data_IF_227968304075
#
_entry.id   IF_227968304075
#
_cell.length_a   1.000
_cell.length_b   1.000
_cell.length_c   1.000
_cell.angle_alpha   90.00
_cell.angle_beta   90.00
_cell.angle_gamma   90.00
#
_symmetry.space_group_name_H-M   'P 1'
#
loop_
_entity.id
_entity.type
_entity.pdbx_description
1 polymer ?
#
# COMPACT_ATOMS: atom_id res chain seq x y z
N UNK A 1 48.10 -21.56 48.90
CA UNK A 1 48.17 -21.62 47.95
C UNK A 1 46.95 -21.82 47.56
N UNK A 2 46.44 -20.16 46.67
CA UNK A 2 45.34 -20.30 45.59
C UNK A 2 43.94 -20.86 46.15
N UNK A 3 43.67 -19.90 46.70
CA UNK A 3 41.67 -19.54 46.55
C UNK A 3 42.11 -19.47 44.95
N UNK A 4 40.64 -20.36 43.99
CA UNK A 4 40.39 -19.96 42.53
C UNK A 4 39.15 -18.94 42.43
N UNK A 5 39.04 -17.88 42.45
CA UNK A 5 37.86 -17.08 42.44
C UNK A 5 37.35 -17.04 40.87
N UNK A 6 36.38 -17.88 40.92
CA UNK A 6 35.92 -18.34 39.24
C UNK A 6 34.65 -17.48 39.04
N UNK A 7 35.21 -16.08 38.76
CA UNK A 7 34.18 -15.26 38.16
C UNK A 7 33.23 -15.58 36.82
N UNK A 8 32.18 -15.81 37.46
CA UNK A 8 30.98 -16.28 36.43
C UNK A 8 30.18 -15.13 35.52
N UNK A 9 31.21 -14.93 34.48
CA UNK A 9 30.24 -13.59 33.71
C UNK A 9 29.39 -14.13 32.77
N UNK A 10 28.13 -13.77 33.07
CA UNK A 10 26.88 -13.95 32.75
C UNK A 10 26.96 -13.44 31.47
N UNK A 11 27.27 -12.96 30.20
CA UNK A 11 27.13 -12.33 29.26
C UNK A 11 25.80 -12.99 28.46
N UNK A 12 24.75 -12.02 29.06
CA UNK A 12 23.68 -11.56 28.94
C UNK A 12 23.40 -11.29 27.36
N UNK A 13 23.80 -12.20 26.23
CA UNK A 13 23.17 -11.92 24.75
C UNK A 13 21.56 -11.69 24.91
N UNK A 14 21.32 -10.37 25.13
CA UNK A 14 20.60 -9.40 24.48
C UNK A 14 20.47 -9.69 22.76
N UNK A 15 19.92 -10.36 22.39
CA UNK A 15 19.26 -10.96 21.31
C UNK A 15 18.45 -9.50 21.02
N UNK A 16 19.53 -8.57 20.13
CA UNK A 16 18.53 -7.23 19.83
C UNK A 16 17.65 -7.65 18.65
N UNK A 17 16.55 -8.10 19.04
CA UNK A 17 15.05 -8.32 17.94
C UNK A 17 15.02 -6.70 17.42
N UNK A 18 15.70 -6.95 16.10
CA UNK A 18 15.66 -5.83 14.94
C UNK A 18 13.90 -5.58 15.17
N UNK A 19 13.86 -4.58 16.06
CA UNK A 19 11.85 -4.41 16.02
C UNK A 19 11.77 -3.03 15.50
N UNK A 20 10.85 -3.57 13.86
CA UNK A 20 11.07 -2.57 12.79
C UNK A 20 10.51 -0.94 13.92
N UNK A 21 10.60 0.29 13.43
CA UNK A 21 10.27 1.08 13.88
C UNK A 21 8.81 1.58 12.85
N UNK A 22 8.95 1.03 11.52
CA UNK A 22 8.14 1.59 10.69
C UNK A 22 7.54 0.24 10.21
N UNK A 23 6.38 -0.18 10.52
CA UNK A 23 5.82 -1.20 9.74
C UNK A 23 4.49 -1.25 8.49
N UNK A 24 4.90 -1.35 7.06
CA UNK A 24 4.26 -1.14 6.01
C UNK A 24 2.96 -2.30 5.89
N UNK A 25 1.95 -2.03 5.84
CA UNK A 25 0.84 -3.27 5.69
C UNK A 25 0.16 -2.68 3.77
N UNK A 26 0.19 -3.78 2.89
CA UNK A 26 -0.29 -3.00 2.04
C UNK A 26 -1.19 -4.20 1.79
N UNK A 27 -2.35 -4.12 0.94
CA UNK A 27 -3.11 -4.97 0.06
C UNK A 27 -2.13 -5.45 -1.59
N UNK A 28 -2.57 -5.95 -2.07
CA UNK A 28 -2.16 -5.85 -3.44
C UNK A 28 -3.05 -5.66 -4.58
N UNK A 29 -3.72 -6.31 -4.85
CA UNK A 29 -5.21 -6.23 -5.96
C UNK A 29 -5.82 -4.96 -5.29
N UNK A 30 -5.92 -4.31 -6.90
CA UNK A 30 -5.94 -2.62 -7.07
C UNK A 30 -5.60 -1.99 -5.48
N UNK A 31 -5.00 -2.27 -5.02
CA UNK A 31 -3.98 -1.27 -4.58
C UNK A 31 -2.64 -0.75 -5.35
N UNK A 32 -1.88 -2.08 -5.70
CA UNK A 32 -0.52 -1.89 -6.26
C UNK A 32 -0.48 -2.50 -7.45
N UNK A 33 -1.43 -3.29 -7.80
CA UNK A 33 -1.76 -4.07 -8.75
C UNK A 33 -3.00 -3.62 -9.39
N UNK A 34 -3.33 -3.89 -11.13
CA UNK A 34 -4.28 -3.51 -11.41
C UNK A 34 -5.39 -4.87 -11.55
N UNK A 35 -6.27 -5.26 -11.10
CA UNK A 35 -6.61 -6.72 -10.93
C UNK A 35 -8.44 -6.56 -11.11
N UNK A 36 -9.00 -5.40 -10.77
CA UNK A 36 -10.44 -5.22 -11.06
C UNK A 36 -11.23 -6.56 -10.09
N UNK A 37 -10.92 -6.45 -9.11
CA UNK A 37 -11.59 -7.38 -8.06
C UNK A 37 -12.61 -7.82 -7.60
N UNK A 38 -13.43 -6.32 -8.31
CA UNK A 38 -15.33 -6.47 -8.45
C UNK A 38 -15.98 -7.52 -9.53
N UNK A 39 -15.09 -6.94 -10.32
CA UNK A 39 -15.40 -8.20 -12.15
C UNK A 39 -14.97 -9.55 -11.69
N UNK A 40 -15.46 -11.30 -11.92
CA UNK A 40 -15.19 -11.90 -11.71
C UNK A 40 -15.02 -12.45 -13.04
N UNK A 41 -14.91 -11.75 -14.60
CA UNK A 41 -14.35 -11.89 -15.54
C UNK A 41 -12.82 -11.41 -15.24
N UNK A 42 -12.81 -9.78 -15.21
CA UNK A 42 -11.50 -10.02 -14.86
C UNK A 42 -10.26 -10.17 -14.05
N UNK A 43 -10.92 -10.54 -12.84
CA UNK A 43 -10.23 -11.45 -11.99
C UNK A 43 -9.41 -12.75 -12.44
N UNK A 44 -10.49 -13.03 -13.12
CA UNK A 44 -10.08 -14.36 -13.94
C UNK A 44 -8.65 -14.12 -14.98
N UNK A 45 -8.57 -13.08 -15.83
CA UNK A 45 -7.52 -12.74 -16.17
C UNK A 45 -6.27 -11.95 -15.74
N UNK A 46 -6.34 -11.28 -14.64
CA UNK A 46 -5.55 -10.53 -13.88
C UNK A 46 -4.38 -11.62 -13.01
N UNK A 47 -5.01 -13.02 -13.25
CA UNK A 47 -4.51 -13.99 -12.46
C UNK A 47 -3.20 -14.25 -13.24
N UNK A 48 -3.50 -14.21 -14.75
CA UNK A 48 -2.64 -14.40 -15.51
C UNK A 48 -1.65 -13.11 -15.85
N UNK A 49 -1.79 -11.56 -15.30
CA UNK A 49 -1.07 -10.83 -15.33
C UNK A 49 -0.12 -10.36 -14.31
N UNK A 50 0.88 -10.73 -14.25
CA UNK A 50 2.39 -10.33 -12.98
C UNK A 50 2.60 -8.59 -13.71
N UNK A 51 2.19 -8.13 -14.76
CA UNK A 51 2.67 -6.86 -14.99
C UNK A 51 2.34 -5.48 -14.71
N UNK A 52 0.62 -5.79 -14.76
CA UNK A 52 -0.11 -4.84 -14.47
C UNK A 52 -0.07 -4.10 -13.52
N UNK A 53 0.26 -2.89 -13.21
CA UNK A 53 0.56 -1.96 -11.77
C UNK A 53 -0.08 -0.17 -11.57
N UNK A 54 -0.35 0.05 -10.88
CA UNK A 54 -1.07 1.17 -11.04
C UNK A 54 1.04 2.07 -10.52
N UNK A 55 0.93 3.41 -11.47
CA UNK A 55 2.11 3.90 -11.67
C UNK A 55 2.80 4.82 -10.77
N UNK A 56 4.22 4.77 -10.05
CA UNK A 56 4.82 5.21 -9.34
C UNK A 56 4.43 4.77 -7.77
N UNK A 57 3.70 3.56 -7.64
CA UNK A 57 3.45 2.95 -6.85
C UNK A 57 4.84 2.14 -6.39
N UNK A 58 5.23 1.63 -6.94
CA UNK A 58 6.72 0.90 -6.36
C UNK A 58 7.46 1.80 -6.61
N UNK A 59 7.68 3.30 -6.98
CA UNK A 59 8.76 4.04 -6.14
C UNK A 59 8.79 4.40 -5.24
N UNK A 60 7.19 4.77 -4.65
CA UNK A 60 6.75 5.64 -3.73
C UNK A 60 7.41 4.33 -2.24
N UNK A 61 7.20 3.05 -2.75
CA UNK A 61 7.35 2.18 -1.60
C UNK A 61 9.15 1.89 -1.50
N UNK A 62 10.26 2.39 -2.45
CA UNK A 62 11.64 2.44 -2.36
C UNK A 62 11.83 3.62 -1.79
N UNK A 63 10.87 4.62 -2.18
CA UNK A 63 11.40 5.90 -1.33
C UNK A 63 11.23 5.89 0.35
N UNK A 64 10.40 4.56 0.44
CA UNK A 64 9.95 4.69 2.13
C UNK A 64 10.96 3.94 2.68
N UNK A 65 11.77 2.92 1.66
CA UNK A 65 12.40 2.09 1.89
C UNK A 65 14.03 2.32 2.02
N UNK A 66 14.27 3.37 1.03
CA UNK A 66 15.22 4.29 1.39
C UNK A 66 15.53 5.10 2.46
N UNK A 67 14.25 5.85 2.68
CA UNK A 67 14.32 6.69 3.78
C UNK A 67 14.82 6.01 5.26
N UNK A 68 14.08 4.91 5.67
CA UNK A 68 14.76 4.45 6.56
C UNK A 68 15.34 2.89 6.41
N UNK A 69 15.39 2.42 5.56
CA UNK A 69 16.47 1.40 5.91
C UNK A 69 16.16 -0.12 6.11
N UNK A 70 16.67 -0.64 7.13
CA UNK A 70 16.52 -1.97 7.41
C UNK A 70 15.69 -1.53 8.81
N UNK A 71 15.29 -0.39 9.43
CA UNK A 71 13.93 -0.03 10.15
C UNK A 71 12.59 0.02 9.64
N UNK A 72 12.69 -0.32 8.51
CA UNK A 72 10.86 -0.41 7.80
C UNK A 72 10.78 -2.12 7.47
N UNK A 73 9.84 -2.48 7.46
CA UNK A 73 9.66 -4.02 7.15
C UNK A 73 7.73 -3.70 5.83
N UNK A 74 8.22 -4.26 5.18
CA UNK A 74 6.57 -4.56 3.86
C UNK A 74 6.32 -5.63 4.53
N UNK A 75 4.52 -5.41 4.77
CA UNK A 75 3.99 -6.50 4.57
C UNK A 75 3.30 -6.80 3.76
N UNK A 76 2.60 -7.79 2.77
CA UNK A 76 1.58 -7.55 2.45
C UNK A 76 0.67 -8.70 2.40
N UNK A 77 -0.78 -7.87 2.64
CA UNK A 77 -1.93 -9.31 3.11
C UNK A 77 -2.95 -9.07 2.25
N UNK A 78 -2.89 -10.42 1.33
CA UNK A 78 -4.05 -10.56 0.34
C UNK A 78 -4.27 -12.05 0.76
N UNK A 79 -6.40 -11.90 0.47
CA UNK A 79 -7.15 -12.33 0.78
C UNK A 79 -7.20 -13.41 -0.37
N UNK A 80 -6.45 -13.51 -1.43
CA UNK A 80 -6.33 -14.33 -2.60
C UNK A 80 -5.93 -15.52 -2.04
N UNK A 81 -6.52 -17.15 -2.43
CA UNK A 81 -5.85 -18.12 -1.94
C UNK A 81 -4.61 -18.18 -2.46
N UNK A 82 -3.52 -19.13 -1.14
CA UNK A 82 -2.22 -19.38 -1.47
C UNK A 82 -2.01 -19.93 -2.41
N UNK A 83 -2.49 -21.28 -2.36
CA UNK A 83 -2.55 -22.25 -3.58
C UNK A 83 -2.74 -21.83 -5.34
N UNK A 84 -3.54 -20.32 -5.26
CA UNK A 84 -3.41 -20.06 -6.68
C UNK A 84 -2.68 -19.17 -6.81
N UNK A 85 -2.56 -18.01 -5.78
CA UNK A 85 -2.22 -16.75 -5.87
C UNK A 85 -1.01 -16.37 -5.11
N UNK A 86 0.02 -17.14 -4.61
CA UNK A 86 1.40 -17.10 -3.61
C UNK A 86 2.06 -16.74 -4.61
N UNK A 87 2.32 -18.22 -5.68
CA UNK A 87 3.84 -17.73 -6.73
C UNK A 87 3.34 -16.34 -7.60
N UNK A 88 2.20 -15.99 -7.85
CA UNK A 88 1.74 -15.12 -8.64
C UNK A 88 1.96 -13.75 -7.99
N UNK A 89 1.56 -13.24 -6.84
CA UNK A 89 2.02 -12.19 -5.59
C UNK A 89 3.67 -11.78 -5.69
N UNK A 90 4.41 -13.43 -5.37
CA UNK A 90 5.23 -13.11 -5.24
C UNK A 90 6.31 -12.60 -6.42
N UNK A 91 5.98 -13.33 -7.89
CA UNK A 91 5.85 -12.77 -8.86
C UNK A 91 6.35 -10.98 -9.39
N UNK A 92 4.76 -10.92 -9.05
CA UNK A 92 4.38 -9.52 -9.14
C UNK A 92 5.62 -8.25 -8.41
N UNK A 93 5.34 -8.97 -7.21
CA UNK A 93 6.22 -7.46 -6.21
C UNK A 93 8.09 -7.97 -6.90
N UNK A 94 8.12 -8.97 -7.00
CA UNK A 94 9.56 -9.16 -7.44
C UNK A 94 9.72 -8.46 -8.90
N UNK A 95 9.11 -8.74 -9.99
CA UNK A 95 9.36 -7.77 -11.23
C UNK A 95 9.06 -6.47 -11.30
N UNK A 96 8.02 -6.26 -10.52
CA UNK A 96 7.95 -4.73 -10.08
C UNK A 96 8.65 -3.81 -9.44
N UNK A 97 9.84 -4.88 -8.68
CA UNK A 97 10.47 -4.08 -8.09
C UNK A 97 10.06 -3.43 -6.29
N UNK A 98 9.13 -4.19 -6.08
CA UNK A 98 8.11 -3.79 -4.42
C UNK A 98 9.46 -4.38 -3.67
N UNK A 99 9.48 -3.43 -2.90
CA UNK A 99 10.37 -3.92 -1.07
C UNK A 99 9.50 -4.79 -0.79
N UNK A 100 10.12 -6.01 0.03
CA UNK A 100 9.39 -7.44 0.30
C UNK A 100 9.58 -7.72 1.41
N UNK A 101 9.18 -7.95 2.89
CA UNK A 101 9.97 -8.58 3.97
C UNK A 101 8.58 -9.75 4.11
N UNK A 102 7.58 -9.73 3.84
CA UNK A 102 6.77 -10.91 3.88
C UNK A 102 4.94 -11.33 3.44
N UNK A 103 4.76 -11.95 2.43
CA UNK A 103 3.22 -12.06 1.68
C UNK A 103 2.71 -13.18 2.61
N UNK A 104 1.54 -12.47 3.17
CA UNK A 104 0.60 -13.03 3.68
C UNK A 104 -0.75 -13.48 3.45
N UNK A 105 -1.11 -14.70 2.63
CA UNK A 105 -1.94 -15.23 1.77
C UNK A 105 -3.03 -16.33 2.84
N UNK A 106 -4.23 -16.55 2.34
CA UNK A 106 -5.26 -17.14 3.03
C UNK A 106 -5.10 -18.14 2.37
N UNK A 107 -4.50 -19.17 3.74
CA UNK A 107 -4.38 -20.84 3.52
C UNK A 107 -5.63 -21.64 2.77
N UNK A 108 -6.60 -21.03 2.75
CA UNK A 108 -7.89 -21.99 2.55
C UNK A 108 -8.14 -20.99 0.60
N UNK A 109 -9.08 -22.55 0.10
CA UNK A 109 -9.69 -21.96 -1.35
C UNK A 109 -10.61 -21.00 -0.99
N UNK A 110 -11.62 -21.26 0.54
CA UNK A 110 -12.61 -20.28 0.50
C UNK A 110 -11.87 -18.98 1.03
N UNK A 111 -12.21 -17.63 1.13
CA UNK A 111 -11.75 -16.40 1.56
C UNK A 111 -12.33 -16.54 3.18
N UNK A 112 -11.18 -16.52 3.64
CA UNK A 112 -11.24 -16.35 5.35
C UNK A 112 -11.68 -14.80 5.56
N UNK A 113 -12.41 -14.09 5.31
CA UNK A 113 -12.63 -12.12 5.53
C UNK A 113 -12.37 -11.46 6.50
N UNK A 114 -11.99 -12.69 7.62
CA UNK A 114 -11.23 -12.11 9.02
C UNK A 114 -9.45 -12.50 8.87
N UNK A 115 -9.53 -12.98 7.79
CA UNK A 115 -7.74 -12.99 7.79
C UNK A 115 -6.61 -11.94 8.05
N UNK A 116 -7.19 -10.64 7.25
CA UNK A 116 -6.45 -9.49 6.94
C UNK A 116 -6.27 -8.91 8.65
N UNK A 117 -7.32 -8.96 9.17
CA UNK A 117 -7.26 -8.93 10.54
C UNK A 117 -7.05 -9.82 11.86
N UNK A 118 -6.76 -11.40 11.43
CA UNK A 118 -5.93 -12.03 12.43
C UNK A 118 -4.46 -11.60 12.08
N UNK A 119 -3.83 -11.50 10.96
CA UNK A 119 -2.59 -11.19 10.42
C UNK A 119 -2.01 -9.79 10.96
N UNK A 120 -3.25 -8.43 10.77
CA UNK A 120 -2.58 -7.50 10.98
C UNK A 120 -2.00 -7.51 12.70
N UNK A 121 -3.41 -7.85 13.31
CA UNK A 121 -3.41 -7.94 14.77
C UNK A 121 -2.00 -8.75 15.42
N UNK A 122 -1.41 -9.89 14.81
CA UNK A 122 -0.26 -10.45 15.06
C UNK A 122 0.96 -9.85 14.53
N UNK A 123 0.50 -8.96 13.58
CA UNK A 123 2.00 -8.56 12.84
C UNK A 123 2.05 -7.14 14.52
N UNK A 124 1.43 -6.29 14.48
CA UNK A 124 1.26 -5.32 15.08
C UNK A 124 1.45 -5.64 16.94
N UNK A 125 1.53 -6.91 17.74
CA UNK A 125 1.78 -7.57 18.51
C UNK A 125 3.34 -8.00 18.55
N UNK A 126 3.55 -8.60 17.35
CA UNK A 126 5.42 -9.28 17.32
C UNK A 126 6.25 -8.19 17.20
N UNK A 127 5.93 -6.87 16.16
CA UNK A 127 6.43 -5.73 15.91
C UNK A 127 7.02 -4.96 16.84
N UNK A 128 5.61 -4.39 17.02
CA UNK A 128 5.35 -3.54 18.03
C UNK A 128 6.14 -2.08 17.74
N UNK A 129 4.82 -1.94 16.26
CA UNK A 129 6.25 -0.47 15.65
C UNK A 129 5.72 0.79 15.98
N UNK A 130 6.26 1.73 15.95
CA UNK A 130 6.16 3.00 15.99
C UNK A 130 5.54 3.93 15.42
N UNK A 131 5.19 3.68 14.41
CA UNK A 131 4.21 4.45 13.02
C UNK A 131 4.27 2.23 12.46
N UNK A 132 2.87 2.55 11.50
CA UNK A 132 2.22 2.02 11.08
C UNK A 132 1.45 2.49 9.16
N UNK A 133 2.17 2.15 8.44
CA UNK A 133 1.30 2.92 7.03
C UNK A 133 0.51 1.80 6.58
N UNK A 134 -0.51 1.93 6.11
CA UNK A 134 -1.91 1.19 5.88
C UNK A 134 -2.00 1.20 4.38
N UNK A 135 -1.79 0.51 3.45
CA UNK A 135 -2.19 0.41 1.41
C UNK A 135 -3.17 0.27 1.67
N UNK A 136 -4.57 0.23 0.91
CA UNK A 136 -5.64 -0.73 0.59
C UNK A 136 -6.04 -0.39 -0.52
N UNK A 137 -7.54 -0.79 -0.75
CA UNK A 137 -8.32 -0.14 -1.81
C UNK A 137 -10.10 -0.57 -1.37
N UNK A 138 -10.82 0.27 -1.93
CA UNK A 138 -12.11 0.63 -1.42
C UNK A 138 -12.92 -0.23 -2.23
N UNK A 139 -12.53 -1.48 -2.93
CA UNK A 139 -13.30 -2.79 -3.35
C UNK A 139 -13.31 -3.92 -2.31
N UNK A 140 -12.67 -4.02 -1.84
CA UNK A 140 -13.13 -5.56 -0.50
C UNK A 140 -12.57 -4.26 1.02
N UNK A 141 -12.41 -5.17 1.98
CA UNK A 141 -12.22 -4.71 3.40
C UNK A 141 -11.12 -4.15 4.14
N UNK A 142 -10.55 -3.24 3.19
CA UNK A 142 -9.32 -2.93 3.92
C UNK A 142 -9.72 -1.10 4.01
N UNK A 143 -10.64 -0.70 3.80
CA UNK A 143 -11.03 0.79 4.81
C UNK A 143 -11.80 -0.18 5.78
N UNK A 144 -12.54 -0.88 5.99
CA UNK A 144 -13.05 -1.71 7.31
C UNK A 144 -11.86 -2.06 8.14
N UNK A 145 -11.25 -2.42 7.77
CA UNK A 145 -9.45 -3.64 8.33
C UNK A 145 -9.26 -2.68 9.18
N UNK A 146 -8.39 -1.76 8.63
CA UNK A 146 -7.54 -0.89 9.04
C UNK A 146 -7.76 -0.08 9.90
N UNK A 147 -9.78 0.33 9.67
CA UNK A 147 -10.17 1.38 10.54
C UNK A 147 -10.28 0.62 12.19
N UNK A 148 -10.36 -0.55 12.04
CA UNK A 148 -10.80 -1.63 13.03
C UNK A 148 -9.48 -1.59 13.81
N UNK A 149 -8.21 -1.71 12.56
CA UNK A 149 -7.02 -2.02 13.92
C UNK A 149 -6.58 -0.77 14.42
N UNK A 150 -6.40 0.47 14.11
CA UNK A 150 -6.55 1.82 14.19
C UNK A 150 -7.29 2.14 15.63
N UNK A 151 -8.23 1.86 15.50
CA UNK A 151 -9.44 2.00 17.17
C UNK A 151 -9.04 1.15 17.92
N UNK A 152 -8.46 -0.30 17.68
CA UNK A 152 -7.77 -1.60 18.58
C UNK A 152 -6.34 -1.19 19.21
N UNK A 153 -5.42 -0.41 18.13
CA UNK A 153 -4.73 0.10 19.20
C UNK A 153 -4.14 1.43 18.63
N UNK A 154 -4.99 2.33 19.71
CA UNK A 154 -5.01 3.79 19.18
C UNK A 154 -3.36 3.94 19.63
N UNK A 155 -2.81 3.45 20.59
CA UNK A 155 -1.64 3.87 21.12
C UNK A 155 -0.35 3.90 20.07
N UNK A 156 -0.60 3.38 18.76
CA UNK A 156 0.29 3.02 17.60
C UNK A 156 -0.02 4.08 16.50
N UNK A 157 0.64 5.26 16.27
CA UNK A 157 0.86 6.11 15.51
C UNK A 157 -0.15 5.32 13.80
N UNK A 158 -0.47 5.41 13.24
CA UNK A 158 -1.04 5.06 11.86
C UNK A 158 -1.53 6.19 10.68
N UNK A 159 -1.40 5.67 9.48
CA UNK A 159 -1.64 6.58 8.47
C UNK A 159 -2.73 5.57 7.64
N UNK A 160 -3.64 5.85 6.81
CA UNK A 160 -4.29 4.75 6.19
C UNK A 160 -4.83 5.14 4.73
N UNK A 161 -4.15 5.06 3.77
CA UNK A 161 -4.16 5.24 2.62
C UNK A 161 -5.29 3.87 1.61
N UNK A 162 -6.13 4.74 1.49
CA UNK A 162 -6.86 3.97 0.32
C UNK A 162 -7.83 4.17 -1.03
N UNK A 163 -7.23 3.61 -2.08
CA UNK A 163 -7.44 4.10 -3.25
C UNK A 163 -8.92 3.78 -3.47
N UNK A 164 -9.21 5.19 -4.08
CA UNK A 164 -10.48 5.02 -4.42
C UNK A 164 -10.49 4.67 -5.65
N UNK A 165 -10.80 3.74 -5.76
CA UNK A 165 -10.80 2.49 -7.27
C UNK A 165 -12.10 2.24 -7.75
N UNK A 166 -13.58 2.19 -6.58
CA UNK A 166 -15.01 2.13 -6.77
C UNK A 166 -15.58 3.27 -6.18
N UNK A 167 -16.59 3.45 -6.85
CA UNK A 167 -17.58 4.63 -5.85
C UNK A 167 -18.18 3.92 -5.02
N UNK A 168 -19.12 4.61 -4.03
CA UNK A 168 -20.24 3.99 -3.48
C UNK A 168 -21.30 4.44 -3.88
N UNK A 169 -21.28 5.32 -5.15
CA UNK A 169 -22.44 5.61 -5.60
C UNK A 169 -22.49 4.52 -6.85
N UNK A 170 -21.79 3.30 -6.89
CA UNK A 170 -22.02 2.63 -7.66
C UNK A 170 -21.61 0.98 -6.72
N UNK A 171 -20.30 0.52 -6.98
CA UNK A 171 -19.87 -0.90 -6.71
C UNK A 171 -19.44 -0.95 -5.08
N UNK A 172 -18.56 0.25 -4.59
CA UNK A 172 -17.93 0.34 -3.64
C UNK A 172 -18.43 -0.18 -2.52
N UNK A 173 -18.81 -1.15 -1.82
CA UNK A 173 -19.39 -1.80 -0.24
C UNK A 173 -18.48 -1.03 0.71
N UNK A 174 -16.99 -0.75 0.41
CA UNK A 174 -16.81 -0.30 1.43
C UNK A 174 -15.62 0.70 1.34
N UNK A 175 -16.60 2.27 1.50
CA UNK A 175 -16.20 3.22 1.05
C UNK A 175 -14.74 4.14 1.91
N UNK A 176 -13.73 4.42 1.85
CA UNK A 176 -12.95 5.32 2.26
C UNK A 176 -13.73 6.22 3.65
N UNK A 177 -13.04 5.91 4.81
CA UNK A 177 -14.09 6.48 5.93
C UNK A 177 -13.45 7.34 6.61
N UNK A 178 -14.07 8.22 7.12
CA UNK A 178 -13.48 9.30 8.09
C UNK A 178 -11.86 8.95 9.30
N UNK A 179 -11.00 10.13 8.84
CA UNK A 179 -9.91 9.63 9.44
C UNK A 179 -8.90 9.13 8.36
N UNK A 180 -9.17 8.44 7.04
CA UNK A 180 -8.51 7.71 5.70
C UNK A 180 -8.26 8.71 4.71
N UNK A 181 -7.15 8.22 4.33
CA UNK A 181 -6.82 9.18 3.33
C UNK A 181 -7.33 8.58 2.00
N UNK A 182 -8.31 9.13 1.48
CA UNK A 182 -8.47 8.83 -0.16
C UNK A 182 -7.58 8.92 -0.95
N UNK A 183 -7.28 8.07 -2.34
CA UNK A 183 -5.95 8.52 -3.36
C UNK A 183 -6.13 7.96 -4.59
N UNK A 184 -5.98 8.66 -5.52
CA UNK A 184 -6.28 8.10 -6.87
C UNK A 184 -5.09 7.87 -7.65
N UNK A 185 -3.95 8.53 -7.68
CA UNK A 185 -2.90 8.26 -7.49
C UNK A 185 -1.55 8.39 -6.66
N UNK A 186 -0.17 7.47 -7.15
CA UNK A 186 0.92 7.73 -6.55
C UNK A 186 1.15 9.74 -6.07
N UNK A 187 0.78 10.38 -6.69
CA UNK A 187 1.28 11.71 -6.37
C UNK A 187 0.63 12.39 -5.34
N UNK A 188 -0.32 11.88 -4.79
CA UNK A 188 -1.41 12.56 -3.65
C UNK A 188 -0.82 11.86 -2.23
N UNK A 189 0.12 10.70 -2.87
CA UNK A 189 0.70 9.68 -1.69
C UNK A 189 1.37 10.36 -1.07
N UNK A 190 3.05 10.93 -1.89
CA UNK A 190 3.68 11.18 -1.85
C UNK A 190 3.65 12.71 -1.37
N UNK A 191 2.90 13.39 -1.57
CA UNK A 191 2.41 14.78 -0.99
C UNK A 191 1.84 14.88 0.60
N UNK A 192 1.18 13.66 0.66
CA UNK A 192 0.78 13.43 2.14
C UNK A 192 2.25 13.00 2.86
N UNK A 193 2.54 11.97 2.50
CA UNK A 193 3.91 11.82 3.08
C UNK A 193 5.03 12.52 3.65
N UNK A 194 4.59 13.53 2.15
CA UNK A 194 5.83 14.71 2.68
C UNK A 194 5.75 15.58 4.05
N UNK A 195 3.98 15.94 4.04
CA UNK A 195 3.51 16.50 4.50
C UNK A 195 3.21 16.59 6.31
N UNK A 196 3.73 14.78 6.22
CA UNK A 196 3.57 14.17 7.72
C UNK A 196 5.36 14.25 7.83
N UNK A 197 6.02 14.58 7.25
CA UNK A 197 7.58 14.75 7.27
C UNK A 197 7.60 13.28 7.36
N UNK A 198 6.77 11.88 6.90
CA UNK A 198 7.48 10.54 6.43
C UNK A 198 8.44 10.32 5.61
N UNK A 199 8.18 11.25 4.69
CA UNK A 199 9.32 11.35 3.45
C UNK A 199 9.86 12.43 3.10
N UNK A 200 10.74 13.03 2.73
CA UNK A 200 11.67 13.88 2.30
C UNK A 200 11.39 14.33 0.92
N UNK A 201 11.61 15.95 0.69
CA UNK A 201 10.89 16.78 -0.30
C UNK A 201 11.16 16.36 -1.21
N UNK A 202 12.56 15.93 -1.55
CA UNK A 202 13.35 15.15 -3.15
C UNK A 202 12.16 13.66 -3.24
N UNK A 203 12.02 13.37 -2.47
CA UNK A 203 11.21 11.87 -3.52
C UNK A 203 10.02 12.38 -3.90
N UNK A 204 9.33 13.55 -4.07
CA UNK A 204 8.16 13.80 -4.88
C UNK A 204 8.69 14.15 -6.10
N UNK A 205 9.86 14.21 -6.50
CA UNK A 205 10.21 14.70 -8.39
C UNK A 205 10.01 13.12 -8.94
N UNK A 206 10.71 12.28 -8.27
CA UNK A 206 10.81 10.95 -8.80
C UNK A 206 9.04 10.48 -9.36
N UNK A 207 8.24 10.23 -8.37
CA UNK A 207 6.84 10.03 -8.39
C UNK A 207 5.98 10.90 -9.31
N UNK A 208 6.23 11.95 -9.33
CA UNK A 208 5.20 12.76 -10.00
C UNK A 208 6.46 12.73 -12.09
N UNK A 209 7.47 12.46 -11.48
CA UNK A 209 7.87 11.94 -13.24
C UNK A 209 7.32 11.13 -13.53
N UNK A 210 7.27 9.79 -13.05
CA UNK A 210 6.58 8.44 -13.86
C UNK A 210 5.11 8.46 -13.92
N UNK A 211 4.50 9.28 -13.23
CA UNK A 211 3.15 9.32 -13.19
C UNK A 211 2.89 10.16 -14.01
N UNK A 212 3.33 11.49 -14.24
CA UNK A 212 3.03 12.48 -15.30
C UNK A 212 3.90 12.01 -16.98
N UNK A 213 4.74 11.18 -16.89
CA UNK A 213 5.22 10.11 -18.23
C UNK A 213 4.17 9.18 -18.64
N UNK A 214 3.70 8.32 -17.95
CA UNK A 214 2.78 7.41 -18.02
C UNK A 214 1.42 8.23 -18.28
N UNK A 215 0.77 9.28 -17.71
CA UNK A 215 0.04 9.84 -18.25
C UNK A 215 -0.19 9.92 -19.47
N UNK A 216 0.89 10.42 -20.41
CA UNK A 216 0.57 11.16 -21.63
C UNK A 216 0.96 10.01 -22.56
N UNK A 217 1.25 8.73 -21.82
CA UNK A 217 0.96 7.46 -22.80
C UNK A 217 -0.18 6.69 -22.60
N UNK A 218 -1.18 6.94 -21.39
CA UNK A 218 -2.07 5.94 -21.27
C UNK A 218 -3.52 6.55 -21.76
N UNK A 219 -3.36 5.66 -22.62
CA UNK A 219 -5.22 5.25 -23.79
C UNK A 219 -6.03 4.60 -22.65
N UNK A 220 -5.78 5.04 -21.38
CA UNK A 220 -6.75 3.71 -20.64
C UNK A 220 -6.71 2.31 -20.82
N UNK A 221 -6.74 1.71 -22.02
CA UNK A 221 -6.96 0.64 -22.27
C UNK A 221 -6.07 -0.08 -21.69
N UNK A 222 -6.36 -1.71 -21.21
CA UNK A 222 -5.82 -2.29 -19.51
C UNK A 222 -5.08 -3.23 -20.76
N UNK A 223 -4.11 -2.62 -21.90
CA UNK A 223 -3.13 -3.44 -22.51
C UNK A 223 -1.77 -3.78 -21.27
N UNK A 224 -2.32 -4.32 -20.69
CA UNK A 224 -1.08 -4.77 -19.59
C UNK A 224 0.27 -4.18 -19.34
N UNK A 225 0.49 -3.66 -17.93
CA UNK A 225 1.66 -2.84 -17.68
C UNK A 225 0.76 -1.95 -17.26
N UNK A 226 2.25 -0.94 -17.03
CA UNK A 226 1.89 0.65 -15.97
C UNK A 226 0.59 1.20 -16.33
N UNK A 227 -0.09 1.74 -14.85
CA UNK A 227 -1.34 2.44 -15.63
C UNK A 227 -1.63 3.63 -14.56
N UNK A 228 -1.96 4.42 -14.76
CA UNK A 228 -2.78 5.60 -14.19
C UNK A 228 -3.84 5.44 -13.65
N UNK A 229 -4.95 5.37 -14.70
CA UNK A 229 -6.48 5.27 -14.46
C UNK A 229 -6.65 4.08 -15.55
N UNK A 230 -7.23 3.18 -14.98
CA UNK A 230 -7.72 1.57 -15.75
C UNK A 230 -9.12 2.07 -15.79
N UNK A 231 -9.51 1.60 -17.10
CA UNK A 231 -10.54 1.80 -17.59
C UNK A 231 -11.56 1.49 -16.68
N UNK A 232 -12.03 0.73 -15.74
CA UNK A 232 -13.07 0.72 -15.28
C UNK A 232 -12.87 1.27 -13.62
N UNK A 233 -11.55 2.46 -13.70
CA UNK A 233 -11.74 3.08 -12.14
C UNK A 233 -12.53 4.13 -11.73
N UNK A 234 -13.62 4.03 -10.77
CA UNK A 234 -14.23 4.85 -10.57
C UNK A 234 -14.23 5.57 -9.25
N UNK A 235 -13.63 6.55 -9.64
CA UNK A 235 -13.04 6.94 -8.66
C UNK A 235 -14.17 8.85 -8.28
N UNK A 236 -15.30 8.87 -8.56
CA UNK A 236 -15.88 10.10 -8.31
C UNK A 236 -16.00 10.66 -6.69
N UNK A 237 -15.70 10.04 -5.65
CA UNK A 237 -15.86 9.72 -4.72
C UNK A 237 -15.09 10.70 -4.15
N UNK A 238 -13.55 10.69 -4.80
CA UNK A 238 -12.39 11.20 -4.58
C UNK A 238 -12.54 13.33 -4.37
N UNK A 239 -11.83 13.33 -3.52
CA UNK A 239 -11.90 14.83 -3.40
C UNK A 239 -10.36 15.28 -2.76
N UNK A 240 -9.69 16.28 -3.30
CA UNK A 240 -8.36 16.64 -3.35
C UNK A 240 -8.52 17.28 -2.11
N UNK A 241 -7.56 17.07 -1.07
CA UNK A 241 -7.26 17.98 0.08
C UNK A 241 -6.28 18.47 0.53
N UNK A 242 -4.92 18.55 0.00
CA UNK A 242 -4.34 19.16 -0.61
C UNK A 242 -3.74 20.43 -0.20
N UNK A 243 -3.87 21.16 0.22
CA UNK A 243 -3.55 22.78 0.20
C UNK A 243 -2.14 22.79 -0.06
N UNK A 244 -1.58 23.07 -1.67
CA UNK A 244 0.14 23.70 -1.88
C UNK A 244 0.47 24.87 -2.30
N UNK A 245 1.39 25.55 -1.12
CA UNK A 245 1.30 27.03 -1.20
C UNK A 245 1.92 27.17 -2.87
N UNK A 246 3.01 25.72 -3.60
CA UNK A 246 2.81 26.41 -4.99
C UNK A 246 3.18 24.77 -5.72
N UNK A 247 2.42 24.54 -7.01
CA UNK A 247 2.41 23.83 -7.71
C UNK A 247 3.29 23.74 -8.85
N UNK A 248 4.12 22.65 -9.70
CA UNK A 248 4.30 22.57 -10.68
C UNK A 248 3.58 22.65 -11.59
N UNK A 249 4.25 22.76 -12.94
CA UNK A 249 3.24 22.36 -14.14
C UNK A 249 2.92 21.23 -14.42
N UNK A 250 3.73 19.86 -14.05
CA UNK A 250 3.23 18.49 -14.35
C UNK A 250 1.79 18.25 -13.38
N UNK A 251 2.20 18.70 -11.87
CA UNK A 251 1.22 18.49 -11.19
C UNK A 251 0.29 19.02 -11.58
N UNK A 252 -0.43 20.17 -12.08
CA UNK A 252 -1.67 20.78 -12.20
C UNK A 252 -2.58 20.07 -14.12
N UNK A 253 -1.22 19.01 -14.70
CA UNK A 253 -1.50 18.42 -15.39
C UNK A 253 -2.15 16.93 -14.68
N UNK A 254 -1.43 16.59 -14.12
CA UNK A 254 -2.27 15.46 -12.96
C UNK A 254 -3.22 15.72 -12.60
N UNK A 255 -3.38 16.74 -11.36
CA UNK A 255 -4.74 17.28 -11.09
C UNK A 255 -5.85 17.19 -11.98
N UNK A 256 -5.47 18.10 -13.60
CA UNK A 256 -6.69 18.41 -14.41
C UNK A 256 -7.18 16.94 -14.48
N UNK A 257 -6.24 15.97 -14.74
CA UNK A 257 -6.45 14.80 -15.36
C UNK A 257 -7.19 13.63 -14.35
N UNK A 258 -6.89 13.60 -12.81
CA UNK A 258 -7.27 13.27 -11.85
C UNK A 258 -9.11 13.63 -12.01
N UNK A 259 -9.22 14.87 -12.13
CA UNK A 259 -10.40 15.80 -11.66
C UNK A 259 -11.16 15.06 -13.31
N UNK A 260 -10.74 15.20 -14.08
CA UNK A 260 -11.12 14.93 -15.55
C UNK A 260 -11.42 13.12 -15.14
N UNK A 261 -11.06 12.20 -14.88
CA UNK A 261 -10.90 11.00 -14.48
C UNK A 261 -12.33 10.74 -13.51
N UNK A 262 -12.35 11.07 -12.12
CA UNK A 262 -13.40 11.40 -11.33
C UNK A 262 -14.81 11.72 -12.02
N UNK A 263 -14.91 12.76 -12.88
CA UNK A 263 -15.79 13.33 -13.20
C UNK A 263 -16.53 12.48 -14.19
N UNK A 264 -16.18 11.57 -14.57
CA UNK A 264 -16.65 10.50 -15.49
C UNK A 264 -17.87 9.05 -14.83
N UNK A 265 -17.29 9.16 -13.69
CA UNK A 265 -18.13 8.07 -12.74
C UNK A 265 -20.06 8.13 -13.37
#
# INVERSE_FOLDING_TARGET
MKLLSGIVLFLSLLSQVALAKILVISDIDDTIKVSNVLSKKRAATSFFDDDSRFAGMSELYQELKIAYGDDIEFHYVSLAPRILMAGRHTEFLEENNFPLTKLHTNPGIAQDPELKQKVIRQLLVQKRPELVIYFGDNGQFDASVYNQMVKEHPYIPAVQYIREAYSKLADSKYPTMEGQIGFVTSVELVIDLIQREILPVKSYQRIEKVVYKRLKRDDGSENFGHMVFPSWQDCRDFKWQWELPSTTQKLEVIKAAIAKRCAQG
#
